data_IF_085076857417
#
_entry.id   IF_085076857417
#
_cell.length_a   1.000
_cell.length_b   1.000
_cell.length_c   1.000
_cell.angle_alpha   90.00
_cell.angle_beta   90.00
_cell.angle_gamma   90.00
#
_symmetry.space_group_name_H-M   'P 1'
#
loop_
_entity.id
_entity.type
_entity.pdbx_description
1 polymer ?
#
# COMPACT_ATOMS: atom_id res chain seq x y z
N UNK A 1 12.09 21.05 -9.65
CA UNK A 1 11.12 21.51 -10.31
C UNK A 1 9.87 20.65 -9.94
N UNK A 2 8.73 21.45 -9.88
CA UNK A 2 7.16 20.66 -9.88
C UNK A 2 6.52 19.83 -11.29
N UNK A 3 5.80 19.21 -10.96
CA UNK A 3 5.38 18.22 -12.11
C UNK A 3 4.07 18.20 -12.04
N UNK A 4 3.47 18.77 -12.88
CA UNK A 4 1.78 18.06 -12.60
C UNK A 4 1.35 16.43 -13.42
N UNK A 5 0.85 15.95 -12.43
CA UNK A 5 0.26 14.35 -12.53
C UNK A 5 -0.94 14.58 -12.74
N UNK A 6 -1.59 13.76 -13.88
CA UNK A 6 -2.98 13.63 -14.16
C UNK A 6 -3.60 12.54 -13.22
N UNK A 7 -4.61 12.37 -12.83
CA UNK A 7 -4.73 11.11 -12.32
C UNK A 7 -6.13 10.54 -12.33
N UNK A 8 -7.03 9.57 -12.91
CA UNK A 8 -8.21 9.75 -12.65
C UNK A 8 -8.97 9.34 -11.21
N UNK A 9 -8.34 9.32 -10.45
CA UNK A 9 -9.03 9.12 -9.10
C UNK A 9 -8.24 10.64 -8.15
N UNK A 10 -7.59 11.39 -8.26
CA UNK A 10 -7.17 12.49 -7.79
C UNK A 10 -7.40 13.69 -8.59
N UNK A 11 -7.39 14.12 -9.81
CA UNK A 11 -7.48 14.87 -10.46
C UNK A 11 -5.96 15.16 -10.84
N UNK A 12 -5.62 16.52 -10.74
CA UNK A 12 -4.29 17.09 -11.33
C UNK A 12 -4.00 16.83 -10.11
N UNK A 13 -2.75 16.56 -9.90
CA UNK A 13 -1.96 17.04 -8.77
C UNK A 13 -0.41 17.18 -8.90
N UNK A 14 0.03 18.58 -8.08
CA UNK A 14 1.44 18.41 -8.35
C UNK A 14 2.50 18.10 -7.35
N UNK A 15 3.81 17.21 -7.85
CA UNK A 15 4.24 16.40 -7.43
C UNK A 15 5.28 16.99 -7.54
N UNK A 16 6.65 17.12 -6.31
CA UNK A 16 8.03 17.66 -6.41
C UNK A 16 8.76 16.22 -7.32
N UNK A 17 9.61 16.60 -8.49
CA UNK A 17 10.53 15.91 -8.97
C UNK A 17 11.69 14.74 -8.25
N UNK A 18 11.90 15.04 -7.15
CA UNK A 18 12.64 14.19 -6.30
C UNK A 18 11.61 13.67 -5.64
N UNK A 19 10.40 13.27 -5.32
CA UNK A 19 9.59 12.10 -5.34
C UNK A 19 8.79 11.65 -6.48
N UNK A 20 9.62 11.68 -7.17
CA UNK A 20 9.38 10.55 -8.61
C UNK A 20 9.84 9.61 -8.36
N UNK A 21 9.04 7.95 -8.54
CA UNK A 21 9.71 6.37 -7.94
C UNK A 21 10.35 6.27 -9.37
N UNK A 22 11.39 5.46 -10.10
CA UNK A 22 11.60 4.91 -10.89
C UNK A 22 11.71 3.08 -10.61
N UNK A 23 11.00 2.92 -10.73
CA UNK A 23 10.39 1.11 -10.44
C UNK A 23 11.29 0.38 -11.55
N UNK A 24 12.65 0.07 -11.36
CA UNK A 24 13.50 -0.68 -11.62
C UNK A 24 12.69 -2.22 -12.08
N UNK A 25 11.68 -2.65 -11.18
CA UNK A 25 10.71 -3.34 -11.80
C UNK A 25 9.56 -2.98 -11.25
N UNK A 26 8.87 -2.86 -12.09
CA UNK A 26 7.42 -2.10 -11.93
C UNK A 26 6.52 -3.33 -11.30
N UNK A 27 5.13 -2.45 -11.10
CA UNK A 27 4.06 -3.62 -10.38
C UNK A 27 3.43 -4.58 -11.78
N UNK A 28 3.57 -5.94 -11.47
CA UNK A 28 3.11 -7.07 -12.27
C UNK A 28 1.77 -6.80 -12.97
N UNK A 29 1.94 -7.03 -14.23
CA UNK A 29 0.90 -6.74 -14.90
C UNK A 29 0.59 -5.47 -15.66
N UNK A 30 1.62 -4.20 -15.17
CA UNK A 30 1.84 -3.12 -15.23
C UNK A 30 3.05 -2.74 -15.94
N UNK A 31 3.92 -3.65 -16.71
CA UNK A 31 5.22 -3.57 -17.01
C UNK A 31 5.68 -2.37 -17.78
N UNK A 32 4.85 -1.55 -18.57
CA UNK A 32 5.03 -0.57 -19.35
C UNK A 32 5.62 0.64 -18.56
N UNK A 33 4.69 0.83 -17.63
CA UNK A 33 4.92 2.25 -16.41
C UNK A 33 5.61 1.64 -15.46
N UNK A 34 6.99 2.92 -15.36
CA UNK A 34 7.99 2.69 -14.42
C UNK A 34 8.24 3.79 -14.15
N UNK A 35 7.41 5.22 -13.82
CA UNK A 35 7.40 5.91 -12.78
C UNK A 35 5.97 6.08 -12.23
N UNK A 36 6.19 6.71 -10.84
CA UNK A 36 5.12 6.60 -10.26
C UNK A 36 5.45 7.72 -8.99
N UNK A 37 4.67 8.41 -8.42
CA UNK A 37 4.93 8.83 -7.01
C UNK A 37 3.75 8.33 -5.75
N UNK A 38 4.11 8.50 -4.41
CA UNK A 38 3.10 8.27 -3.46
C UNK A 38 2.71 9.52 -3.18
N UNK A 39 0.89 9.50 -3.22
CA UNK A 39 0.77 10.42 -2.73
C UNK A 39 -0.51 9.93 -1.20
N UNK A 40 -0.14 10.68 -0.53
CA UNK A 40 -1.15 11.10 0.85
C UNK A 40 -2.23 11.68 0.46
N UNK A 41 -3.28 11.49 1.33
CA UNK A 41 -4.34 12.03 1.54
C UNK A 41 -4.68 11.54 2.80
N UNK A 42 -5.14 13.08 3.81
CA UNK A 42 -5.71 12.77 4.85
C UNK A 42 -6.60 11.87 5.60
N UNK A 43 -8.01 11.76 4.67
CA UNK A 43 -8.94 11.11 4.94
C UNK A 43 -9.19 9.57 4.57
N UNK A 44 -7.85 9.15 3.49
CA UNK A 44 -7.30 7.95 3.58
C UNK A 44 -6.63 7.36 4.49
N UNK A 45 -5.81 7.94 5.54
CA UNK A 45 -5.13 7.19 6.22
C UNK A 45 -5.59 5.95 6.67
N UNK A 46 -4.61 5.07 6.61
CA UNK A 46 -3.05 4.95 6.73
C UNK A 46 -2.99 4.12 5.29
N UNK A 47 -3.95 4.69 3.88
CA UNK A 47 -3.59 4.40 3.44
C UNK A 47 -3.01 5.28 2.01
N UNK A 48 -2.03 4.72 0.96
CA UNK A 48 -1.39 6.12 0.57
C UNK A 48 -1.82 5.49 -1.22
N UNK A 49 -1.96 6.43 -2.42
CA UNK A 49 -2.10 6.09 -3.38
C UNK A 49 -0.51 6.26 -4.43
N UNK A 50 -0.30 4.97 -4.63
CA UNK A 50 0.95 4.58 -5.94
C UNK A 50 0.48 5.15 -7.33
N UNK A 51 0.86 6.43 -7.58
CA UNK A 51 0.20 6.78 -8.82
C UNK A 51 1.17 6.23 -9.85
N UNK A 52 1.28 5.84 -10.81
CA UNK A 52 1.40 6.46 -12.40
C UNK A 52 1.60 7.70 -12.73
N UNK A 53 2.64 8.31 -13.11
CA UNK A 53 3.16 9.59 -13.95
C UNK A 53 2.90 9.02 -15.61
N UNK A 54 2.84 8.22 -15.91
CA UNK A 54 2.42 7.82 -16.99
C UNK A 54 1.09 7.18 -17.80
N UNK A 55 0.69 7.17 -17.13
CA UNK A 55 -0.74 7.00 -16.79
C UNK A 55 -1.93 6.99 -15.77
N UNK A 56 -3.01 7.79 -16.17
CA UNK A 56 -3.78 8.48 -15.20
C UNK A 56 -4.91 7.62 -14.59
N UNK A 57 -5.35 6.49 -15.39
CA UNK A 57 -6.11 5.43 -14.90
C UNK A 57 -5.07 3.88 -14.05
N UNK A 58 -3.83 4.10 -13.97
CA UNK A 58 -2.76 3.18 -12.97
C UNK A 58 -2.89 3.60 -11.93
N UNK A 59 -3.31 3.27 -10.56
CA UNK A 59 -3.02 3.44 -9.33
C UNK A 59 -3.62 2.55 -8.51
N UNK A 60 -2.66 2.72 -7.25
CA UNK A 60 -2.55 1.14 -6.67
C UNK A 60 -2.63 1.91 -5.07
N UNK A 61 -3.96 1.32 -4.38
CA UNK A 61 -4.17 1.84 -2.73
C UNK A 61 -2.83 0.97 -2.56
N UNK A 62 -1.79 1.35 -1.27
CA UNK A 62 -1.42 0.59 -1.02
C UNK A 62 -0.95 1.06 0.74
N UNK A 63 -0.32 0.20 1.57
CA UNK A 63 -0.38 0.64 2.62
C UNK A 63 0.99 -0.10 3.59
N UNK A 64 1.48 0.40 4.05
CA UNK A 64 2.22 -0.13 4.87
C UNK A 64 1.98 -1.63 5.77
N UNK A 65 2.81 -2.87 5.59
CA UNK A 65 2.41 -3.75 6.41
C UNK A 65 2.25 -4.12 7.39
N UNK A 66 3.02 -3.39 7.89
CA UNK A 66 3.18 -3.24 9.69
C UNK A 66 1.79 -2.87 10.60
N UNK A 67 1.18 -2.19 9.74
CA UNK A 67 0.17 -1.60 10.18
C UNK A 67 -0.91 -2.77 10.46
N UNK A 68 -1.03 -3.50 10.04
CA UNK A 68 -1.69 -4.84 9.91
C UNK A 68 -1.04 -6.05 10.25
N UNK A 69 -0.13 -6.14 10.25
CA UNK A 69 0.59 -7.54 10.39
C UNK A 69 2.32 -6.86 11.22
N UNK A 70 2.07 -6.63 12.48
CA UNK A 70 2.86 -5.96 13.63
C UNK A 70 4.43 -6.95 12.93
N UNK A 71 4.54 -8.11 13.07
CA UNK A 71 5.47 -8.98 13.46
C UNK A 71 6.33 -9.54 11.42
N UNK A 72 5.52 -8.27 10.01
CA UNK A 72 6.05 -8.69 8.78
C UNK A 72 7.16 -8.59 8.89
N UNK A 73 8.07 -9.28 8.46
CA UNK A 73 9.00 -9.68 7.75
C UNK A 73 9.71 -9.78 6.32
N UNK A 74 10.36 -9.18 5.90
CA UNK A 74 10.53 -9.89 4.47
C UNK A 74 12.30 -9.93 4.62
N UNK A 75 13.03 -11.51 3.98
CA UNK A 75 14.41 -11.09 3.65
C UNK A 75 14.90 -10.54 2.05
N UNK A 76 15.78 -9.60 1.88
CA UNK A 76 15.90 -9.47 0.58
C UNK A 76 17.28 -9.76 0.63
N UNK A 77 17.58 -10.50 -0.82
CA UNK A 77 18.99 -10.60 -1.26
C UNK A 77 20.09 -9.76 -1.89
N UNK A 78 21.40 -9.92 -1.98
CA UNK A 78 22.06 -9.25 -2.60
C UNK A 78 21.95 -8.55 -3.79
N UNK A 79 20.79 -9.11 -4.67
CA UNK A 79 20.81 -9.04 -6.03
C UNK A 79 19.42 -7.79 -5.28
N UNK A 80 18.59 -7.79 -4.78
CA UNK A 80 17.62 -6.79 -4.57
C UNK A 80 18.16 -5.34 -3.86
N UNK A 81 19.12 -6.08 -2.80
CA UNK A 81 20.27 -5.19 -2.32
C UNK A 81 20.50 -3.53 -3.80
N UNK A 82 21.20 -4.48 -4.71
CA UNK A 82 22.40 -3.89 -5.45
C UNK A 82 21.17 -2.94 -6.56
N UNK A 83 20.00 -3.55 -7.31
CA UNK A 83 18.65 -3.71 -7.98
C UNK A 83 18.14 -2.13 -7.36
N UNK A 84 17.90 -2.11 -5.83
CA UNK A 84 17.16 -0.85 -5.42
C UNK A 84 18.61 0.49 -5.16
N UNK A 85 19.52 -0.38 -4.99
CA UNK A 85 21.10 0.26 -4.33
C UNK A 85 21.11 1.12 -3.50
N UNK A 86 20.60 0.05 -2.21
CA UNK A 86 19.88 0.47 -1.10
C UNK A 86 21.88 0.50 -0.15
N UNK A 87 21.93 1.54 0.23
CA UNK A 87 22.94 1.84 1.28
C UNK A 87 23.12 1.87 2.75
N UNK A 88 21.77 1.90 3.09
CA UNK A 88 21.21 2.20 4.00
C UNK A 88 19.44 1.72 4.19
N UNK A 89 19.51 0.38 5.23
CA UNK A 89 18.07 -0.38 4.97
C UNK A 89 17.13 0.30 5.85
N UNK A 90 17.35 1.42 6.63
CA UNK A 90 16.32 2.13 7.09
C UNK A 90 15.59 3.15 6.36
N UNK A 91 16.25 3.31 5.20
CA UNK A 91 15.91 4.15 3.89
C UNK A 91 15.02 4.11 2.89
N UNK A 92 14.79 2.28 3.08
CA UNK A 92 13.50 1.46 2.36
C UNK A 92 12.03 1.34 3.20
N UNK A 93 11.13 2.05 2.75
CA UNK A 93 10.30 1.92 2.83
C UNK A 93 9.59 0.44 1.76
N UNK A 94 8.35 0.18 2.87
CA UNK A 94 7.28 -1.27 2.14
C UNK A 94 6.00 -1.38 2.24
N UNK A 95 5.72 -0.90 1.44
CA UNK A 95 4.21 -1.07 0.87
C UNK A 95 3.80 -2.33 0.78
N UNK A 96 2.23 -2.79 0.74
CA UNK A 96 1.41 -4.24 -0.01
C UNK A 96 0.67 -3.52 -0.37
N UNK A 97 -0.17 -3.89 -1.68
CA UNK A 97 -1.24 -3.61 -2.80
C UNK A 97 -2.60 -3.69 -2.02
N UNK A 98 -3.43 -3.17 -2.06
CA UNK A 98 -5.01 -3.40 -1.09
C UNK A 98 -5.89 -3.54 -2.39
N UNK A 99 -6.14 -4.47 -2.06
CA UNK A 99 -7.97 -4.98 -3.37
C UNK A 99 -9.21 -4.40 -2.20
N UNK A 100 -9.43 -3.74 -2.99
CA UNK A 100 -10.68 -3.51 -2.50
C UNK A 100 -12.21 -4.28 -2.99
N UNK A 101 -12.83 -3.99 -1.80
CA UNK A 101 -14.13 -5.29 -1.96
C UNK A 101 -15.11 -3.61 -1.50
N UNK A 102 -16.65 -4.18 -2.03
CA UNK A 102 -17.60 -3.09 -2.02
C UNK A 102 -17.93 -3.46 -0.09
N UNK A 103 -17.42 -4.22 0.89
CA UNK A 103 -17.33 -4.33 1.82
C UNK A 103 -16.24 -4.16 2.16
N UNK A 104 -16.21 -3.69 3.21
CA UNK A 104 -14.72 -3.21 4.21
C UNK A 104 -14.26 -4.60 4.65
N UNK A 105 -15.26 -5.52 5.39
CA UNK A 105 -14.56 -6.50 6.06
C UNK A 105 -14.10 -7.85 5.13
N UNK A 106 -14.15 -7.50 3.36
CA UNK A 106 -13.04 -8.40 2.52
C UNK A 106 -12.15 -7.74 1.77
N UNK A 107 -12.04 -6.34 2.41
CA UNK A 107 -11.08 -5.89 1.91
C UNK A 107 -9.72 -6.68 2.24
N UNK A 108 -8.33 -6.79 1.03
CA UNK A 108 -7.25 -7.72 1.59
C UNK A 108 -6.29 -6.91 1.56
N UNK A 109 -5.12 -7.90 1.56
CA UNK A 109 -3.57 -6.81 1.18
C UNK A 109 -2.97 -7.92 0.65
N UNK A 110 -1.85 -7.76 0.04
CA UNK A 110 -1.13 -8.47 -0.97
C UNK A 110 0.32 -8.49 -0.22
N UNK A 111 0.69 -9.73 1.12
CA UNK A 111 1.67 -9.59 1.53
C UNK A 111 2.86 -10.62 0.70
N UNK A 112 2.52 -11.53 -0.12
CA UNK A 112 3.16 -12.02 -0.82
C UNK A 112 4.08 -11.17 -2.31
N UNK A 113 3.72 -9.89 -2.39
CA UNK A 113 4.32 -9.35 -2.94
C UNK A 113 4.53 -7.42 -2.76
N UNK A 114 5.28 -7.47 -1.80
CA UNK A 114 5.74 -6.31 -1.21
C UNK A 114 6.10 -4.89 -2.78
N UNK A 115 5.60 -3.62 -2.35
CA UNK A 115 6.88 -2.89 -3.37
C UNK A 115 7.80 -2.21 -2.30
N UNK A 116 9.13 -2.25 -2.39
CA UNK A 116 10.08 -1.49 -1.99
C UNK A 116 10.41 -0.55 -2.62
N UNK A 117 10.40 0.51 -1.79
CA UNK A 117 10.97 1.83 -2.24
C UNK A 117 12.44 2.81 -1.09
N UNK A 118 13.35 2.44 -2.02
CA UNK A 118 14.46 3.64 -1.36
C UNK A 118 14.31 4.97 -1.47
N UNK A 119 14.19 5.66 -0.73
CA UNK A 119 13.74 6.50 -0.39
C UNK A 119 14.94 7.67 -0.62
N UNK A 120 16.34 7.65 -0.54
CA UNK A 120 17.23 8.08 -0.80
C UNK A 120 17.99 8.61 -2.47
N UNK A 121 17.48 7.63 -3.03
CA UNK A 121 17.88 7.42 -4.43
C UNK A 121 16.27 7.12 -5.52
N UNK A 122 14.58 7.33 -4.75
CA UNK A 122 13.69 6.55 -5.23
C UNK A 122 13.53 5.54 -6.35
N UNK A 123 14.27 4.94 -5.90
CA UNK A 123 14.31 3.10 -6.39
C UNK A 123 13.24 2.41 -6.12
N UNK A 124 12.10 2.09 -6.95
CA UNK A 124 11.45 1.05 -6.72
C UNK A 124 11.60 -0.25 -7.18
N UNK A 125 10.72 -1.31 -6.54
CA UNK A 125 10.59 -2.65 -7.02
C UNK A 125 9.27 -3.26 -6.42
N UNK A 126 8.18 -3.66 -7.10
CA UNK A 126 7.86 -5.09 -6.30
C UNK A 126 8.80 -5.93 -6.36
N UNK A 127 8.40 -6.68 -5.44
CA UNK A 127 8.92 -8.15 -5.05
C UNK A 127 7.88 -9.32 -5.03
N UNK A 128 8.69 -10.95 -5.71
CA UNK A 128 7.71 -11.71 -5.36
C UNK A 128 8.36 -12.87 -4.50
N UNK A 129 7.15 -13.13 -3.09
CA UNK A 129 8.18 -13.74 -2.14
C UNK A 129 7.41 -15.65 -2.73
N UNK A 130 8.24 -15.79 -3.55
CA UNK A 130 8.28 -17.46 -3.99
C UNK A 130 8.06 -18.43 -2.93
N UNK A 131 8.63 -17.96 -1.63
CA UNK A 131 8.93 -19.39 -0.65
C UNK A 131 8.34 -18.81 0.69
N UNK A 132 7.37 -17.65 1.00
CA UNK A 132 6.69 -17.33 2.21
C UNK A 132 5.68 -17.67 2.17
N UNK A 133 5.21 -17.79 3.71
CA UNK A 133 4.08 -17.92 4.10
C UNK A 133 3.14 -17.20 3.85
N UNK A 134 3.34 -15.68 3.58
CA UNK A 134 2.63 -14.87 3.04
C UNK A 134 1.97 -15.16 2.23
N UNK A 135 0.55 -14.51 2.48
CA UNK A 135 -0.40 -14.72 1.79
C UNK A 135 -0.78 -13.50 0.32
N UNK A 136 -1.73 -13.94 -0.40
CA UNK A 136 -2.21 -13.01 -1.55
C UNK A 136 -2.90 -11.94 -1.34
N UNK A 137 -4.02 -12.98 -0.42
CA UNK A 137 -5.32 -12.11 -0.18
C UNK A 137 -5.49 -12.12 1.55
N UNK A 138 -4.60 -11.68 2.14
CA UNK A 138 -4.90 -11.69 3.14
C UNK A 138 -5.88 -10.71 4.06
N UNK A 139 -6.61 -10.88 4.79
CA UNK A 139 -7.67 -10.43 5.35
C UNK A 139 -7.19 -9.46 6.29
N UNK A 140 -7.12 -8.06 6.44
CA UNK A 140 -6.75 -7.51 7.74
C UNK A 140 -7.51 -7.09 8.14
N UNK A 141 -9.30 -7.10 8.41
CA UNK A 141 -10.09 -6.51 8.70
C UNK A 141 -10.51 -7.77 9.39
N UNK A 142 -10.46 -8.11 10.85
CA UNK A 142 -11.28 -9.17 11.46
C UNK A 142 -12.55 -8.67 12.30
N UNK A 143 -13.56 -8.91 11.58
CA UNK A 143 -14.97 -8.61 12.64
C UNK A 143 -14.72 -8.54 13.69
N UNK A 144 -14.72 -7.65 14.60
CA UNK A 144 -14.90 -7.86 16.39
C UNK A 144 -15.39 -6.39 16.29
N UNK A 145 -17.01 -6.73 15.93
CA UNK A 145 -18.19 -6.02 16.44
C UNK A 145 -18.38 -6.71 17.78
N UNK A 146 -18.20 -6.63 19.27
CA UNK A 146 -18.61 -6.94 19.94
C UNK A 146 -20.19 -6.42 19.91
N UNK A 147 -21.43 -7.01 20.19
CA UNK A 147 -22.70 -6.60 19.77
C UNK A 147 -22.81 -6.13 21.15
N UNK A 148 -23.24 -4.81 20.81
CA UNK A 148 -23.84 -3.75 21.79
C UNK A 148 -24.94 -4.44 22.07
N UNK A 149 -25.02 -5.24 23.15
CA UNK A 149 -26.51 -6.05 23.31
C UNK A 149 -27.12 -4.49 23.63
N UNK A 150 -28.06 -4.57 22.64
CA UNK A 150 -29.65 -3.69 23.68
C UNK A 150 -29.72 -3.92 24.54
N UNK A 151 -29.51 -3.16 25.94
CA UNK A 151 -30.41 -3.61 26.91
C UNK A 151 -31.64 -2.61 26.63
N UNK A 152 -32.77 -3.71 26.82
CA UNK A 152 -34.11 -3.96 26.61
C UNK A 152 -34.03 -3.08 28.10
N UNK A 153 -34.87 -1.81 27.94
CA UNK A 153 -35.40 -1.09 28.85
C UNK A 153 -36.59 -1.91 29.36
N UNK A 154 -37.01 -2.57 30.00
CA UNK A 154 -37.78 -3.52 30.73
C UNK A 154 -38.26 -2.34 31.80
N UNK A 155 -38.99 -0.85 31.52
CA UNK A 155 -39.38 -0.09 33.26
C UNK A 155 -40.50 -1.66 33.53
N UNK A 156 -40.75 -1.64 34.42
CA UNK A 156 -41.24 -2.23 35.41
C UNK A 156 -42.49 -1.34 35.63
N UNK A 157 -43.88 -1.17 35.42
CA UNK A 157 -44.99 -0.37 35.40
C UNK A 157 -45.63 -1.51 36.70
N UNK A 158 -45.34 -0.93 37.83
CA UNK A 158 -46.43 -1.08 39.02
C UNK A 158 -47.20 0.20 39.03
N UNK A 159 -48.58 -0.97 39.38
CA UNK A 159 -49.51 -0.25 39.97
C UNK A 159 -49.54 -0.11 41.07
#
# INVERSE_FOLDING_TARGET
MDMIVQSLRLGEIEIPEEKLIYMERPVLGFEDYKQFCLIEIDEFKPFLWLQSTEKPAVAFLVVNPKIFVSDYKIEINSKEIAELDIENVNSVETYVVVTLSDKIENMTINLQGPILINTENQRGKQLVLVNSDYEVNYKFMTHTVEEETEVNREVPVEV
#
